data_IF_354190619287
#
_entry.id   IF_354190619287
#
_cell.length_a   1.000
_cell.length_b   1.000
_cell.length_c   1.000
_cell.angle_alpha   90.00
_cell.angle_beta   90.00
_cell.angle_gamma   90.00
#
_symmetry.space_group_name_H-M   'P 1'
#
loop_
_entity.id
_entity.type
_entity.pdbx_description
1 polymer ?
#
# COMPACT_ATOMS: atom_id res chain seq x y z
N UNK A 1 5.84 14.16 1.26
CA UNK A 1 6.99 13.11 1.36
C UNK A 1 6.36 12.17 0.41
N UNK A 2 7.51 11.57 -0.60
CA UNK A 2 7.09 10.07 -1.22
C UNK A 2 7.67 9.20 -0.80
N UNK A 3 6.38 8.11 -0.68
CA UNK A 3 6.78 6.69 -0.10
C UNK A 3 6.27 5.07 -0.77
N UNK A 4 7.23 4.79 -1.05
CA UNK A 4 6.75 3.76 -1.52
C UNK A 4 6.66 2.08 -0.35
N UNK A 5 5.33 1.53 -0.31
CA UNK A 5 5.26 0.17 0.51
C UNK A 5 5.64 -0.83 -0.67
N UNK A 6 6.62 -2.21 0.03
CA UNK A 6 7.02 -3.46 -0.75
C UNK A 6 5.90 -4.17 0.61
N UNK A 7 4.77 -4.74 0.51
CA UNK A 7 3.65 -5.64 1.00
C UNK A 7 2.92 -6.15 0.10
N UNK A 8 2.98 -7.78 0.24
CA UNK A 8 2.54 -8.48 -0.97
C UNK A 8 2.00 -9.88 -0.37
N UNK A 9 1.80 -10.99 -0.57
CA UNK A 9 1.45 -12.04 -0.37
C UNK A 9 -0.10 -12.28 0.55
N UNK A 10 0.18 -12.31 1.86
CA UNK A 10 -1.51 -12.13 2.21
C UNK A 10 -1.60 -11.27 3.37
N UNK A 11 -2.72 -11.16 4.26
CA UNK A 11 -2.82 -9.90 4.70
C UNK A 11 -2.38 -9.31 5.97
N UNK A 12 -1.71 -10.55 6.32
CA UNK A 12 -0.37 -10.09 7.77
C UNK A 12 0.50 -8.82 7.48
N UNK A 13 1.26 -8.99 5.61
CA UNK A 13 1.70 -7.93 5.81
C UNK A 13 0.91 -6.08 5.16
N UNK A 14 0.14 -6.72 4.66
CA UNK A 14 -0.95 -5.61 3.71
C UNK A 14 -1.46 -4.74 4.81
N UNK A 15 -2.55 -5.40 5.92
CA UNK A 15 -2.56 -4.95 6.64
C UNK A 15 -2.13 -3.69 7.53
N UNK A 16 -0.83 -4.32 7.64
CA UNK A 16 0.07 -2.66 8.73
C UNK A 16 0.52 -2.28 7.51
N UNK A 17 1.26 -2.20 6.75
CA UNK A 17 1.41 -1.67 5.27
C UNK A 17 0.36 -0.43 5.24
N UNK A 18 -0.82 -1.19 4.88
CA UNK A 18 -2.17 0.38 4.55
C UNK A 18 -1.94 1.08 6.17
N UNK A 19 -1.89 0.89 7.07
CA UNK A 19 -2.01 1.17 8.74
C UNK A 19 -0.99 2.49 9.15
N UNK A 20 0.16 2.09 8.08
CA UNK A 20 1.22 3.17 8.16
C UNK A 20 1.31 4.00 6.75
N UNK A 21 0.71 3.50 5.91
CA UNK A 21 0.17 4.63 4.77
C UNK A 21 -0.74 5.33 5.22
N UNK A 22 -2.10 5.15 6.03
CA UNK A 22 -2.99 6.32 6.44
C UNK A 22 -2.39 7.07 7.33
N UNK A 23 -1.55 6.35 8.26
CA UNK A 23 -0.95 7.05 9.52
C UNK A 23 0.54 8.55 8.79
N UNK A 24 0.75 7.93 7.47
CA UNK A 24 1.60 9.39 6.95
C UNK A 24 0.34 10.15 6.62
N UNK A 25 -0.39 9.76 5.21
CA UNK A 25 -1.54 10.88 4.89
C UNK A 25 -2.09 11.41 6.14
N UNK A 26 -2.02 10.53 7.28
CA UNK A 26 -2.93 11.81 8.40
C UNK A 26 -1.77 12.68 8.85
N UNK A 27 -0.45 12.29 9.18
CA UNK A 27 0.68 13.58 9.21
C UNK A 27 0.81 14.78 8.54
N UNK A 28 0.41 14.41 7.28
CA UNK A 28 1.16 15.39 6.38
C UNK A 28 0.07 14.74 5.05
N UNK A 29 -1.05 15.54 4.47
CA UNK A 29 -1.71 15.45 3.68
C UNK A 29 -1.07 15.64 2.16
N UNK A 30 0.06 16.33 2.39
CA UNK A 30 1.00 16.74 0.90
C UNK A 30 1.45 15.07 0.55
N UNK A 31 1.27 14.16 1.45
CA UNK A 31 2.14 13.16 1.10
C UNK A 31 1.84 12.54 0.19
N UNK A 32 2.57 11.32 -0.49
CA UNK A 32 2.06 10.61 -1.56
C UNK A 32 2.41 9.07 -1.44
N UNK A 33 1.56 8.62 -0.91
CA UNK A 33 1.98 6.97 -1.01
C UNK A 33 1.69 5.96 -2.07
N UNK A 34 2.32 4.95 -2.08
CA UNK A 34 2.23 4.28 -3.02
C UNK A 34 2.59 2.73 -2.71
N UNK A 35 2.27 1.56 -3.00
CA UNK A 35 2.04 0.05 -2.77
C UNK A 35 3.38 -0.48 -4.28
N UNK A 36 4.08 -1.23 -3.88
CA UNK A 36 4.58 -2.10 -5.06
C UNK A 36 4.25 -3.88 -4.78
N UNK A 37 3.46 -4.44 -5.30
CA UNK A 37 3.26 -5.93 -5.34
C UNK A 37 3.34 -6.52 -6.99
N UNK A 38 2.82 -8.25 -6.93
CA UNK A 38 2.49 -8.86 -7.71
C UNK A 38 0.90 -9.26 -7.87
N UNK A 39 0.62 -9.66 -9.17
CA UNK A 39 -0.73 -9.53 -9.10
C UNK A 39 -1.08 -10.77 -8.95
N UNK A 40 -0.60 -11.91 -8.33
CA UNK A 40 -1.07 -12.84 -7.38
C UNK A 40 -1.39 -13.62 -5.83
N UNK A 41 -1.42 -11.98 -4.95
CA UNK A 41 -1.24 -11.94 -3.82
C UNK A 41 -3.03 -10.93 -3.65
N UNK A 42 -3.25 -10.96 -2.00
CA UNK A 42 -4.45 -9.86 -1.81
C UNK A 42 -3.99 -8.27 -2.02
N UNK A 43 -2.63 -8.33 -2.26
CA UNK A 43 -2.58 -6.75 -2.47
C UNK A 43 -3.58 -6.44 -3.72
N UNK A 44 -3.51 -6.96 -4.53
CA UNK A 44 -4.09 -6.43 -5.73
C UNK A 44 -5.78 -6.37 -5.71
N UNK A 45 -6.44 -6.46 -4.53
CA UNK A 45 -7.51 -6.08 -4.00
C UNK A 45 -7.28 -5.08 -2.70
N UNK A 46 -6.78 -5.90 -1.87
CA UNK A 46 -6.69 -5.14 -0.25
C UNK A 46 -6.48 -3.18 -1.07
N UNK A 47 -5.23 -3.65 -1.40
CA UNK A 47 -4.51 -2.16 -1.78
C UNK A 47 -5.28 -0.84 -2.31
N UNK A 48 -6.31 -1.17 -3.13
CA UNK A 48 -7.03 -0.04 -4.00
C UNK A 48 -7.88 -0.23 -3.02
N UNK A 49 -8.66 -1.08 -2.37
CA UNK A 49 -9.49 -0.80 -1.52
C UNK A 49 -9.25 0.36 -0.45
N UNK A 50 -8.66 0.24 -0.04
CA UNK A 50 -7.96 0.65 1.44
C UNK A 50 -7.52 2.37 0.51
N UNK A 51 -7.66 2.74 -0.72
CA UNK A 51 -7.58 3.67 -1.57
C UNK A 51 -6.08 4.37 -1.49
N UNK A 52 -5.21 3.52 -2.03
CA UNK A 52 -4.05 3.68 -2.50
C UNK A 52 -3.88 2.85 -3.47
N UNK A 53 -2.69 4.09 -4.51
CA UNK A 53 -1.67 3.23 -5.83
C UNK A 53 -1.09 1.69 -5.73
N UNK A 54 -1.68 0.93 -5.98
CA UNK A 54 -0.75 -0.44 -6.64
C UNK A 54 -0.21 -0.30 -8.14
N UNK A 55 1.20 -0.52 -7.77
CA UNK A 55 2.06 -1.09 -9.14
C UNK A 55 2.70 -2.04 -8.78
N UNK A 56 1.93 -3.13 -9.99
CA UNK A 56 2.43 -4.57 -10.27
C UNK A 56 4.30 -4.73 -10.66
N UNK A 57 4.74 -5.58 -10.46
CA UNK A 57 5.93 -5.98 -10.68
C UNK A 57 5.59 -7.26 -11.34
N UNK A 58 6.61 -7.70 -12.50
CA UNK A 58 6.46 -9.12 -13.07
C UNK A 58 7.08 -10.29 -12.62
#
# INVERSE_FOLDING_TARGET
MRVLIAAGGTGGHIYPGIAVAKEIMRRDRSSVVRFVGTARGLENRLVPQAGFDLSLIE
#
